data_IF_332267073848
#
_entry.id   IF_332267073848
#
_cell.length_a   1.000
_cell.length_b   1.000
_cell.length_c   1.000
_cell.angle_alpha   90.00
_cell.angle_beta   90.00
_cell.angle_gamma   90.00
#
_symmetry.space_group_name_H-M   'P 1'
#
loop_
_entity.id
_entity.type
_entity.pdbx_description
1 polymer ?
#
# COMPACT_ATOMS: atom_id res chain seq x y z
N UNK A 1 25.20 11.23 -2.80
CA UNK A 1 23.83 10.26 -3.14
C UNK A 1 23.68 10.13 -1.27
N UNK A 2 23.06 11.11 -0.56
CA UNK A 2 23.56 10.98 0.89
C UNK A 2 22.30 10.69 1.59
N UNK A 3 22.13 9.26 2.11
CA UNK A 3 21.40 8.97 2.92
C UNK A 3 21.45 9.61 4.04
N UNK A 4 20.69 10.03 5.04
CA UNK A 4 21.10 10.65 6.50
C UNK A 4 21.05 9.03 7.49
N UNK A 5 22.26 9.03 8.00
CA UNK A 5 22.55 7.60 8.42
C UNK A 5 21.96 7.75 10.00
N UNK A 6 21.48 8.86 10.32
CA UNK A 6 21.13 9.17 12.10
C UNK A 6 20.03 8.25 11.79
N UNK A 7 18.79 7.98 10.38
CA UNK A 7 17.59 7.45 11.37
C UNK A 7 17.31 5.99 10.80
N UNK A 8 18.15 5.46 9.41
CA UNK A 8 17.91 4.14 8.82
C UNK A 8 16.46 4.00 7.93
N UNK A 9 16.12 5.50 7.28
CA UNK A 9 15.37 6.01 6.58
C UNK A 9 15.52 5.32 5.46
N UNK A 10 15.76 3.88 4.54
CA UNK A 10 15.86 3.57 3.30
C UNK A 10 15.03 4.20 2.44
N UNK A 11 15.46 5.35 0.96
CA UNK A 11 14.76 5.90 0.51
C UNK A 11 13.33 4.95 0.07
N UNK A 12 12.19 5.54 0.52
CA UNK A 12 10.63 5.05 0.22
C UNK A 12 10.46 5.70 -0.80
N UNK A 13 10.46 5.17 -1.74
CA UNK A 13 9.38 5.61 -2.97
C UNK A 13 8.39 6.36 -2.58
N UNK A 14 8.23 8.04 -3.51
CA UNK A 14 7.66 8.97 -3.12
C UNK A 14 5.82 8.47 -2.69
N UNK A 15 5.66 7.68 -4.30
CA UNK A 15 3.83 7.27 -4.08
C UNK A 15 3.92 6.18 -3.41
N UNK A 16 4.40 5.76 -2.39
CA UNK A 16 4.50 4.81 -1.18
C UNK A 16 4.23 5.60 -0.20
N UNK A 17 5.07 6.45 0.17
CA UNK A 17 4.85 7.43 1.37
C UNK A 17 3.40 8.02 1.45
N UNK A 18 3.23 8.86 0.49
CA UNK A 18 1.86 9.27 0.01
C UNK A 18 0.48 8.59 0.01
N UNK A 19 0.73 6.91 0.00
CA UNK A 19 -0.28 5.56 -0.43
C UNK A 19 -0.61 5.84 1.47
N UNK A 20 -0.01 5.50 2.22
CA UNK A 20 0.14 5.40 3.55
C UNK A 20 -0.28 6.33 4.33
N UNK A 21 0.49 7.74 4.45
CA UNK A 21 0.15 8.94 4.83
C UNK A 21 -0.70 9.95 4.48
N UNK A 22 -1.72 9.40 3.18
CA UNK A 22 -2.47 10.36 2.27
C UNK A 22 -4.28 10.18 3.22
N UNK A 23 -4.63 10.70 2.63
CA UNK A 23 -6.03 11.17 3.11
C UNK A 23 -7.31 9.82 2.77
N UNK A 24 -6.77 8.93 1.86
CA UNK A 24 -7.58 7.58 1.52
C UNK A 24 -7.63 6.85 2.36
N UNK A 25 -5.97 6.43 3.00
CA UNK A 25 -5.86 5.17 4.16
C UNK A 25 -5.85 5.99 5.33
N UNK A 26 -6.76 6.19 5.83
CA UNK A 26 -6.33 6.73 7.51
C UNK A 26 -5.50 6.05 8.24
N UNK A 27 -5.20 4.88 8.33
CA UNK A 27 -4.49 3.70 9.25
C UNK A 27 -3.43 4.78 10.01
N UNK A 28 -2.46 4.63 9.34
CA UNK A 28 -1.38 5.76 9.55
C UNK A 28 -1.90 6.70 10.72
N UNK A 29 -2.30 7.65 10.39
CA UNK A 29 -2.99 9.11 10.83
C UNK A 29 -3.72 8.71 12.17
N UNK A 30 -4.80 7.47 12.19
CA UNK A 30 -5.41 7.31 13.42
C UNK A 30 -4.50 6.91 14.63
N UNK A 31 -3.56 5.46 13.83
CA UNK A 31 -2.33 5.40 14.95
C UNK A 31 -1.50 6.40 15.65
N UNK A 32 -1.64 7.80 14.65
CA UNK A 32 -0.75 8.84 15.43
C UNK A 32 -1.61 9.30 15.79
N UNK A 33 -2.78 9.48 15.81
CA UNK A 33 -3.81 10.25 17.07
C UNK A 33 -3.98 9.61 17.89
N UNK A 34 -4.59 8.48 17.87
CA UNK A 34 -4.08 7.10 19.25
C UNK A 34 -3.34 6.97 19.93
N UNK A 35 -2.10 7.10 19.56
CA UNK A 35 -0.74 7.18 20.52
C UNK A 35 -0.57 8.11 21.37
N UNK A 36 -1.53 9.26 20.78
CA UNK A 36 -1.37 10.53 21.96
C UNK A 36 -2.24 10.28 23.13
N UNK A 37 -1.75 10.91 24.48
CA UNK A 37 -2.59 10.83 25.48
C UNK A 37 -3.77 11.24 25.36
N UNK A 38 -4.67 10.77 26.68
CA UNK A 38 -6.20 11.05 26.43
C UNK A 38 -6.49 11.61 27.72
N UNK A 39 -6.77 13.50 27.48
CA UNK A 39 -7.42 14.33 28.65
C UNK A 39 -8.63 13.74 28.69
N UNK A 40 -8.89 13.34 30.03
CA UNK A 40 -10.63 13.07 30.23
C UNK A 40 -11.44 14.58 29.76
N UNK A 41 -12.62 14.05 29.11
CA UNK A 41 -13.71 14.81 28.75
C UNK A 41 -13.04 15.64 27.31
N UNK A 42 -12.00 15.56 26.56
CA UNK A 42 -11.39 16.46 25.57
C UNK A 42 -11.36 15.40 23.98
N UNK A 43 -11.44 15.62 23.26
CA UNK A 43 -10.85 14.71 21.84
C UNK A 43 -9.52 14.64 21.80
N UNK A 44 -9.23 13.51 21.15
CA UNK A 44 -7.65 13.46 21.26
C UNK A 44 -7.24 14.71 20.09
N UNK A 45 -6.47 15.47 19.90
CA UNK A 45 -6.02 16.17 19.22
C UNK A 45 -5.36 15.68 17.89
N UNK A 46 -5.51 16.43 16.36
CA UNK A 46 -5.34 15.73 15.07
C UNK A 46 -3.70 16.01 15.36
N UNK A 47 -3.25 14.41 14.66
CA UNK A 47 -1.60 14.16 14.66
C UNK A 47 -1.04 15.54 12.90
N UNK A 48 -0.21 15.92 13.91
CA UNK A 48 0.57 16.21 12.96
C UNK A 48 1.51 16.09 11.62
N UNK A 49 2.28 16.56 10.77
CA UNK A 49 2.79 15.80 9.67
C UNK A 49 4.29 14.85 10.46
N UNK A 50 4.97 15.83 11.12
CA UNK A 50 6.13 14.92 11.49
C UNK A 50 5.75 13.30 12.57
N UNK A 51 4.57 13.56 13.54
CA UNK A 51 3.67 12.68 13.84
C UNK A 51 3.06 11.36 13.27
N UNK A 52 2.57 12.00 11.98
CA UNK A 52 2.48 11.00 10.44
C UNK A 52 3.39 10.14 10.18
N UNK A 53 4.63 11.05 10.30
CA UNK A 53 6.08 10.79 9.42
C UNK A 53 6.58 9.63 10.37
N UNK A 54 6.57 9.71 11.92
CA UNK A 54 7.50 8.79 12.49
C UNK A 54 6.49 7.25 12.59
N UNK A 55 4.84 7.63 12.67
CA UNK A 55 4.40 6.52 12.82
C UNK A 55 3.81 5.82 11.44
N UNK A 56 4.54 6.19 10.65
CA UNK A 56 4.58 5.75 9.13
C UNK A 56 5.89 4.91 9.20
N UNK A 57 6.72 5.15 9.57
CA UNK A 57 8.06 4.44 9.85
C UNK A 57 8.31 3.79 10.54
N UNK A 58 7.39 4.09 11.77
CA UNK A 58 6.81 2.61 12.48
C UNK A 58 6.24 1.49 12.00
N UNK A 59 4.77 1.81 10.82
CA UNK A 59 3.65 0.49 10.39
C UNK A 59 4.38 0.07 9.45
N UNK A 60 5.29 0.74 8.25
CA UNK A 60 5.85 0.28 6.82
C UNK A 60 6.78 -0.61 7.34
N UNK A 61 7.31 -0.77 7.41
CA UNK A 61 8.36 -1.79 7.71
C UNK A 61 8.12 -3.58 8.57
N UNK A 62 6.49 -3.19 9.18
CA UNK A 62 5.92 -3.80 9.65
C UNK A 62 4.69 -4.70 8.60
N UNK A 63 4.84 -4.43 7.53
CA UNK A 63 3.47 -4.59 6.51
C UNK A 63 4.15 -5.90 5.87
N UNK A 64 3.05 -6.64 5.76
CA UNK A 64 2.66 -7.62 5.10
C UNK A 64 1.99 -7.39 3.50
N UNK A 65 2.37 -7.75 2.41
CA UNK A 65 1.65 -7.38 1.33
C UNK A 65 1.02 -8.21 0.18
N UNK A 66 -0.35 -8.68 -0.23
CA UNK A 66 -0.85 -9.33 -1.02
C UNK A 66 -1.14 -8.31 -2.45
N UNK A 67 -0.76 -9.37 -3.38
CA UNK A 67 -1.09 -9.34 -4.78
C UNK A 67 -1.80 -9.88 -5.21
N UNK A 68 -2.93 -8.88 -5.73
CA UNK A 68 -4.46 -9.69 -5.96
C UNK A 68 -4.96 -9.58 -7.44
N UNK A 69 -5.22 -10.26 -8.11
CA UNK A 69 -6.06 -10.15 -9.93
C UNK A 69 -7.02 -9.65 -9.52
N UNK A 70 -7.61 -8.86 -10.26
CA UNK A 70 -8.95 -8.08 -10.46
C UNK A 70 -9.28 -8.94 -11.66
N UNK A 71 -10.77 -9.72 -11.16
CA UNK A 71 -11.11 -10.56 -12.33
C UNK A 71 -12.29 -10.10 -12.56
N UNK A 72 -13.37 -10.05 -13.45
CA UNK A 72 -14.15 -9.35 -14.40
C UNK A 72 -15.08 -10.23 -15.08
N UNK A 73 -16.48 -11.16 -14.50
CA UNK A 73 -16.85 -11.68 -14.77
C UNK A 73 -18.54 -11.56 -14.86
N UNK A 74 -19.16 -10.66 -15.85
CA UNK A 74 -20.06 -10.69 -16.58
C UNK A 74 -20.27 -8.86 -15.48
N UNK A 75 -21.21 -9.30 -14.44
CA UNK A 75 -21.63 -7.92 -13.53
C UNK A 75 -20.49 -8.31 -12.30
N UNK A 76 -19.76 -9.37 -12.32
CA UNK A 76 -19.40 -9.25 -10.37
C UNK A 76 -17.95 -9.08 -11.01
N UNK A 77 -17.37 -8.45 -9.98
CA UNK A 77 -15.54 -8.07 -9.89
C UNK A 77 -15.70 -9.11 -8.24
N UNK A 78 -14.50 -10.19 -9.01
CA UNK A 78 -13.60 -10.77 -7.90
C UNK A 78 -12.10 -10.81 -8.12
N UNK A 79 -11.54 -11.07 -6.94
CA UNK A 79 -10.49 -10.50 -6.38
C UNK A 79 -9.70 -12.26 -6.43
N UNK A 80 -8.66 -12.61 -7.28
CA UNK A 80 -7.71 -13.97 -6.53
C UNK A 80 -6.57 -13.25 -6.36
N UNK A 81 -5.85 -14.18 -5.37
CA UNK A 81 -5.17 -14.10 -4.96
C UNK A 81 -3.63 -14.76 -5.58
N UNK A 82 -2.46 -13.89 -6.02
CA UNK A 82 -1.77 -14.40 -6.90
C UNK A 82 -0.46 -14.33 -6.06
N UNK A 83 0.30 -13.92 -4.75
CA UNK A 83 0.80 -13.59 -4.09
C UNK A 83 0.77 -13.36 -2.73
N UNK A 84 1.33 -13.45 -1.58
CA UNK A 84 1.99 -12.49 -0.25
C UNK A 84 3.52 -12.49 -0.26
N UNK A 85 3.40 -11.32 0.46
CA UNK A 85 5.17 -11.22 0.87
C UNK A 85 4.78 -10.45 2.30
N UNK A 86 6.04 -11.11 2.89
CA UNK A 86 6.34 -10.88 4.14
C UNK A 86 7.21 -9.32 4.35
N UNK A 87 6.93 -8.82 5.59
CA UNK A 87 7.81 -7.02 5.84
C UNK A 87 8.94 -7.45 5.02
N UNK A 88 9.27 -6.33 4.38
CA UNK A 88 10.55 -6.29 3.79
C UNK A 88 11.04 -6.41 2.66
N UNK A 89 9.82 -8.04 2.10
CA UNK A 89 10.67 -9.12 1.05
C UNK A 89 9.44 -8.40 -0.18
N UNK A 90 9.47 -7.41 -0.63
CA UNK A 90 8.72 -6.75 -1.90
C UNK A 90 9.53 -5.66 -2.27
N UNK A 91 10.95 -4.99 -1.93
CA UNK A 91 11.31 -4.31 -2.11
C UNK A 91 11.46 -4.14 -3.77
N UNK A 92 11.79 -4.55 -4.30
CA UNK A 92 12.19 -4.45 -5.74
C UNK A 92 10.24 -4.11 -6.73
N UNK A 93 9.55 -4.78 -5.99
CA UNK A 93 7.99 -4.39 -6.58
C UNK A 93 7.61 -3.11 -5.99
N UNK A 94 8.39 -2.55 -4.90
CA UNK A 94 8.20 -1.02 -4.16
C UNK A 94 9.04 -0.29 -5.30
N UNK A 95 9.78 0.10 -5.76
CA UNK A 95 10.80 0.67 -6.38
C UNK A 95 10.53 0.58 -7.59
N UNK A 96 9.78 -0.83 -8.66
CA UNK A 96 9.47 -0.87 -10.14
C UNK A 96 8.20 -1.26 -10.09
N UNK A 97 7.15 -0.74 -9.60
CA UNK A 97 5.89 -1.84 -9.43
C UNK A 97 5.43 -2.08 -11.00
N UNK A 98 5.23 -1.06 -11.30
CA UNK A 98 4.91 -1.41 -13.46
C UNK A 98 5.55 -2.70 -14.01
N UNK A 99 6.89 -2.89 -13.97
CA UNK A 99 7.71 -3.79 -14.53
C UNK A 99 7.49 -4.71 -13.92
N UNK A 100 8.18 -4.91 -12.29
CA UNK A 100 8.12 -5.91 -11.62
C UNK A 100 6.72 -6.89 -12.06
N UNK A 101 5.18 -6.10 -11.85
CA UNK A 101 4.20 -6.73 -12.07
C UNK A 101 3.73 -7.21 -13.67
N UNK A 102 4.69 -6.82 -14.46
CA UNK A 102 4.43 -7.46 -15.55
C UNK A 102 5.18 -8.77 -15.80
N UNK A 103 6.57 -8.19 -15.66
CA UNK A 103 7.34 -9.79 -15.59
C UNK A 103 6.88 -10.94 -14.60
N UNK A 104 6.40 -10.63 -13.41
CA UNK A 104 6.24 -11.65 -12.87
C UNK A 104 4.17 -12.25 -12.85
N UNK A 105 3.65 -11.23 -13.08
CA UNK A 105 2.12 -11.73 -13.35
C UNK A 105 1.53 -11.40 -14.60
N UNK A 106 2.28 -10.69 -15.86
CA UNK A 106 1.60 -10.44 -17.05
C UNK A 106 0.24 -9.62 -16.78
N UNK A 107 0.13 -9.10 -18.12
CA UNK A 107 -0.79 -8.44 -18.34
C UNK A 107 -2.32 -8.28 -17.89
N UNK A 108 -2.57 -7.96 -16.61
CA UNK A 108 -3.57 -7.53 -15.53
C UNK A 108 -3.88 -6.24 -15.00
N UNK A 109 -5.13 -6.37 -14.81
CA UNK A 109 -5.42 -5.69 -13.30
C UNK A 109 -4.93 -6.07 -12.15
N UNK A 110 -3.94 -5.66 -11.88
CA UNK A 110 -3.59 -5.91 -10.09
C UNK A 110 -4.26 -5.23 -9.13
N UNK A 111 -4.35 -5.75 -7.78
CA UNK A 111 -4.08 -4.89 -6.53
C UNK A 111 -2.97 -5.33 -5.46
N UNK A 112 -2.39 -4.56 -5.12
CA UNK A 112 -1.39 -4.19 -3.72
C UNK A 112 -2.44 -3.96 -2.67
N UNK A 113 -2.52 -4.91 -1.73
CA UNK A 113 -3.19 -4.77 -0.57
C UNK A 113 -1.65 -4.98 1.06
N UNK A 114 -1.54 -4.07 1.83
CA UNK A 114 -0.98 -3.67 2.68
C UNK A 114 -1.63 -4.20 3.95
N UNK A 115 -1.42 -4.60 4.73
CA UNK A 115 -1.25 -5.45 6.16
C UNK A 115 -0.49 -4.79 7.08
N UNK A 116 -1.18 -4.72 8.26
CA UNK A 116 -0.26 -4.72 9.65
C UNK A 116 -1.36 -5.80 10.43
N UNK A 117 -0.37 -7.37 10.73
CA UNK A 117 -0.87 -8.17 10.96
C UNK A 117 -2.62 -8.76 10.34
N UNK A 118 -3.43 -8.39 10.87
CA UNK A 118 -5.00 -8.98 10.49
C UNK A 118 -5.22 -7.47 9.74
N UNK A 119 -4.58 -5.99 9.87
CA UNK A 119 -5.62 -5.06 10.00
C UNK A 119 -5.33 -4.62 8.88
N UNK A 120 -6.26 -4.16 7.56
CA UNK A 120 -5.89 -3.62 6.15
C UNK A 120 -5.35 -2.28 6.41
N UNK A 121 -4.42 -1.56 5.90
CA UNK A 121 -3.46 -0.48 5.89
C UNK A 121 -4.15 0.14 4.51
N UNK A 122 -3.35 0.14 3.64
CA UNK A 122 -3.83 0.63 2.17
C UNK A 122 -3.50 0.09 1.55
N UNK A 123 -4.26 0.28 0.07
CA UNK A 123 -4.08 -0.46 -1.35
C UNK A 123 -3.93 0.58 -2.77
N UNK A 124 -3.50 -0.16 -3.78
CA UNK A 124 -3.39 0.76 -4.70
C UNK A 124 -3.35 -0.58 -6.01
N UNK A 125 -4.13 0.28 -6.78
CA UNK A 125 -4.43 -0.69 -8.31
C UNK A 125 -3.26 -0.17 -9.61
N UNK A 126 -3.20 -1.59 -10.06
CA UNK A 126 -1.97 -1.23 -11.08
C UNK A 126 -3.22 -1.71 -12.40
N UNK A 127 -2.88 -1.16 -13.43
CA UNK A 127 -3.22 -1.37 -14.94
C UNK A 127 -2.25 -1.85 -15.68
N UNK A 128 -1.28 -2.90 -15.76
CA UNK A 128 -0.50 -3.61 -16.21
C UNK A 128 0.17 -3.83 -17.66
N UNK A 129 0.35 -2.85 -18.59
CA UNK A 129 0.28 -2.14 -19.73
C UNK A 129 0.21 -3.60 -20.87
N UNK A 130 -0.80 -3.68 -21.48
CA UNK A 130 -1.72 -4.53 -22.65
C UNK A 130 -2.59 -5.18 -21.69
N UNK A 131 -3.27 -4.91 -20.76
CA UNK A 131 -4.95 -4.77 -20.65
C UNK A 131 -5.26 -4.37 -21.85
N UNK A 132 -5.50 -4.83 -22.94
CA UNK A 132 -6.54 -4.44 -23.97
C UNK A 132 -8.13 -4.99 -23.22
N UNK A 133 -8.82 -3.96 -22.95
CA UNK A 133 -10.46 -4.13 -22.91
C UNK A 133 -10.64 -5.40 -23.38
N UNK A 134 -11.09 -6.67 -22.85
CA UNK A 134 -12.16 -7.21 -24.09
C UNK A 134 -13.33 -7.09 -23.80
N UNK A 135 -13.61 -5.89 -25.07
CA UNK A 135 -14.36 -5.93 -25.61
C UNK A 135 -13.98 -6.61 -26.98
N UNK A 136 -14.59 -8.04 -26.87
CA UNK A 136 -14.81 -8.57 -28.10
C UNK A 136 -14.89 -10.24 -27.79
N UNK A 137 -15.52 -10.85 -26.57
CA UNK A 137 -16.31 -12.21 -27.40
C UNK A 137 -17.29 -11.78 -27.92
N UNK A 138 -16.58 -11.68 -29.68
CA UNK A 138 -18.22 -11.51 -30.16
C UNK A 138 -18.42 -13.26 -30.60
N UNK A 139 -20.06 -12.96 -30.78
CA UNK A 139 -20.78 -14.06 -31.55
C UNK A 139 -22.22 -14.25 -30.53
#
# INVERSE_FOLDING_TARGET
MDSDPATGEREVPRWLYKLFTGHAYPYVRRQAKFAKAVTPGEDRPEPTPNEIKAKFWEVYPQCRLKVLQEVKTGMIVSFVELGEYEPGTYQDLIENPEEFLATHYGKKKIKLNFYLGENFVCTINFKVAGWASHEDDGQ
#
